data_IF_485586385385
#
_entry.id   IF_485586385385
#
_cell.length_a   1.000
_cell.length_b   1.000
_cell.length_c   1.000
_cell.angle_alpha   90.00
_cell.angle_beta   90.00
_cell.angle_gamma   90.00
#
_symmetry.space_group_name_H-M   'P 1'
#
loop_
_entity.id
_entity.type
_entity.pdbx_description
1 polymer ?
#
# COMPACT_ATOMS: atom_id res chain seq x y z
N UNK A 1 -1.08 -0.16 1.50
CA UNK A 1 0.38 0.97 0.98
C UNK A 1 -0.23 1.51 -0.88
N UNK A 2 -1.25 2.05 -1.09
CA UNK A 2 -1.37 3.31 -2.33
C UNK A 2 -0.86 4.50 -1.11
N UNK A 3 0.25 4.77 -0.88
CA UNK A 3 0.16 6.38 -0.52
C UNK A 3 -0.09 7.26 -1.66
N UNK A 4 0.07 8.07 -1.49
CA UNK A 4 0.23 9.45 -2.50
C UNK A 4 1.64 9.16 -3.28
N UNK A 5 2.92 8.69 -3.12
CA UNK A 5 4.02 8.34 -3.65
C UNK A 5 3.95 7.98 -5.05
N UNK A 6 2.82 6.84 -5.49
CA UNK A 6 3.07 5.93 -6.73
C UNK A 6 1.88 7.27 -7.76
N UNK A 7 1.61 8.28 -7.21
CA UNK A 7 0.88 9.51 -7.64
C UNK A 7 1.49 10.48 -7.88
N UNK A 8 2.27 10.70 -7.07
CA UNK A 8 3.26 11.93 -6.90
C UNK A 8 4.54 12.04 -7.54
N UNK A 9 5.05 10.69 -7.94
CA UNK A 9 6.11 10.26 -8.51
C UNK A 9 5.96 10.53 -10.35
N UNK A 10 4.99 10.04 -11.18
CA UNK A 10 4.94 9.28 -12.24
C UNK A 10 4.69 11.26 -12.50
N UNK A 11 3.91 12.37 -11.77
CA UNK A 11 3.44 13.38 -12.15
C UNK A 11 4.46 14.23 -12.57
N UNK A 12 5.58 14.03 -11.03
CA UNK A 12 6.88 14.90 -11.08
C UNK A 12 7.91 14.44 -12.84
N UNK A 13 7.32 13.62 -13.04
CA UNK A 13 8.65 12.60 -13.76
C UNK A 13 7.89 13.30 -14.65
N UNK A 14 6.55 14.08 -15.08
CA UNK A 14 6.52 14.10 -16.90
C UNK A 14 7.13 15.45 -17.09
N UNK A 15 8.13 15.76 -16.32
CA UNK A 15 9.08 16.99 -16.39
C UNK A 15 10.36 16.21 -17.53
N UNK A 16 10.49 15.17 -17.54
CA UNK A 16 10.77 14.32 -18.91
C UNK A 16 10.30 13.91 -19.95
N UNK A 17 8.68 14.19 -19.53
CA UNK A 17 8.27 13.55 -20.59
C UNK A 17 7.47 12.51 -20.50
N UNK A 18 6.43 12.09 -20.78
CA UNK A 18 5.51 11.13 -20.39
C UNK A 18 5.80 9.61 -20.78
N UNK A 19 6.89 9.41 -21.66
CA UNK A 19 7.64 8.13 -22.21
C UNK A 19 8.87 7.62 -21.02
N UNK A 20 9.66 8.20 -20.99
CA UNK A 20 10.85 7.92 -19.89
C UNK A 20 9.86 7.63 -18.55
N UNK A 21 8.93 8.36 -18.09
CA UNK A 21 8.45 8.15 -16.49
C UNK A 21 7.66 6.30 -16.84
N UNK A 22 6.98 6.43 -18.03
CA UNK A 22 5.55 4.73 -18.06
C UNK A 22 6.87 4.09 -18.29
N UNK A 23 8.41 4.39 -19.19
CA UNK A 23 8.91 3.17 -19.34
C UNK A 23 9.55 2.54 -17.71
N UNK A 24 10.30 3.36 -17.18
CA UNK A 24 10.73 3.91 -16.16
C UNK A 24 9.50 2.59 -15.14
N UNK A 25 8.41 2.75 -14.99
CA UNK A 25 7.21 3.16 -14.23
C UNK A 25 7.13 1.07 -14.50
N UNK A 26 7.08 0.61 -15.89
CA UNK A 26 6.51 -1.06 -16.38
C UNK A 26 8.16 -1.85 -16.00
N UNK A 27 9.26 -1.14 -16.83
CA UNK A 27 10.46 -1.72 -16.48
C UNK A 27 11.28 -1.89 -15.61
N UNK A 28 11.32 -0.67 -13.77
CA UNK A 28 11.47 -0.36 -13.25
C UNK A 28 10.97 -1.70 -12.00
N UNK A 29 10.16 -1.38 -11.91
CA UNK A 29 8.62 -2.53 -11.22
C UNK A 29 8.55 -4.05 -11.90
N UNK A 30 9.12 -4.09 -12.80
CA UNK A 30 9.62 -5.83 -13.41
C UNK A 30 10.71 -6.09 -12.61
N UNK A 31 11.83 -5.34 -13.11
CA UNK A 31 13.29 -6.01 -13.28
C UNK A 31 14.07 -5.70 -11.66
N UNK A 32 13.48 -4.39 -11.39
CA UNK A 32 14.13 -4.13 -10.28
C UNK A 32 12.94 -4.21 -8.67
N UNK A 33 11.70 -3.98 -8.91
CA UNK A 33 11.04 -3.91 -8.08
C UNK A 33 10.46 -5.40 -7.61
N UNK A 34 9.89 -5.94 -8.31
CA UNK A 34 9.36 -7.54 -8.40
C UNK A 34 10.52 -8.63 -8.01
N UNK A 35 11.60 -8.58 -8.80
CA UNK A 35 12.90 -9.06 -8.33
C UNK A 35 13.53 -8.99 -7.04
N UNK A 36 13.64 -7.52 -6.84
CA UNK A 36 13.80 -7.34 -5.49
C UNK A 36 12.95 -8.00 -3.84
N UNK A 37 11.70 -8.05 -4.26
CA UNK A 37 10.56 -7.92 -3.26
C UNK A 37 10.41 -9.24 -3.53
N UNK A 38 10.66 -10.43 -4.31
CA UNK A 38 10.45 -11.67 -4.64
C UNK A 38 11.87 -12.34 -3.63
N UNK A 39 13.11 -12.32 -3.90
CA UNK A 39 14.01 -12.17 -3.37
C UNK A 39 14.30 -12.32 -1.84
N UNK A 40 13.51 -11.10 -1.65
CA UNK A 40 13.40 -11.17 0.18
C UNK A 40 12.37 -12.18 0.76
N UNK A 41 11.36 -12.13 -0.20
CA UNK A 41 10.63 -13.20 0.00
C UNK A 41 10.79 -14.76 0.12
N UNK A 42 11.53 -14.97 -1.28
CA UNK A 42 12.29 -16.78 -0.95
C UNK A 42 12.90 -17.02 -0.04
N UNK A 43 14.21 -15.52 0.31
CA UNK A 43 14.88 -15.93 1.44
C UNK A 43 14.00 -15.78 2.55
N UNK A 44 13.22 -15.52 3.03
CA UNK A 44 12.73 -15.41 4.46
C UNK A 44 11.57 -16.87 4.66
N UNK A 45 11.07 -16.90 3.65
CA UNK A 45 10.38 -18.44 3.95
C UNK A 45 11.34 -19.74 3.96
N UNK A 46 12.50 -19.98 3.35
CA UNK A 46 13.65 -20.58 2.93
C UNK A 46 14.26 -20.42 4.73
N UNK A 47 14.51 -19.26 5.31
CA UNK A 47 14.60 -19.13 6.83
C UNK A 47 13.26 -19.07 7.90
N UNK A 48 12.45 -19.64 7.50
CA UNK A 48 11.46 -20.25 8.46
C UNK A 48 10.43 -18.73 8.65
N UNK A 49 10.43 -18.03 7.75
CA UNK A 49 9.56 -16.66 7.80
C UNK A 49 10.17 -15.48 8.72
N UNK A 50 11.75 -15.87 9.08
CA UNK A 50 12.67 -14.36 9.65
C UNK A 50 12.70 -13.50 8.76
N UNK A 51 12.80 -12.42 9.49
CA UNK A 51 12.54 -10.85 9.15
C UNK A 51 14.31 -11.06 8.04
N UNK A 52 14.50 -10.02 6.77
CA UNK A 52 15.42 -9.88 6.30
C UNK A 52 17.23 -9.63 7.37
N UNK A 53 16.10 -8.40 8.15
CA UNK A 53 16.77 -8.07 9.27
C UNK A 53 17.67 -8.88 9.77
N UNK A 54 16.99 -10.06 10.71
CA UNK A 54 17.46 -11.36 11.32
C UNK A 54 18.17 -12.27 10.44
N UNK A 55 17.93 -12.92 9.16
CA UNK A 55 18.66 -13.12 8.21
C UNK A 55 20.18 -12.75 8.35
N UNK A 56 20.24 -11.21 7.63
CA UNK A 56 21.51 -10.83 7.92
C UNK A 56 22.66 -10.81 9.23
N UNK A 57 22.05 -11.43 10.10
CA UNK A 57 22.56 -11.57 11.26
C UNK A 57 23.47 -12.99 11.99
N UNK A 58 22.47 -13.98 10.89
CA UNK A 58 23.45 -15.26 10.73
C UNK A 58 24.24 -15.52 10.07
N UNK A 59 24.09 -14.66 8.61
CA UNK A 59 24.84 -14.60 7.29
C UNK A 59 26.27 -13.91 7.99
N UNK A 60 26.04 -12.65 8.23
CA UNK A 60 27.70 -11.73 8.40
C UNK A 60 27.73 -11.37 9.91
N UNK A 61 27.57 -11.44 10.64
CA UNK A 61 27.32 -10.88 11.96
C UNK A 61 26.34 -10.33 13.20
N UNK A 62 26.31 -10.25 14.36
CA UNK A 62 25.81 -10.02 15.18
C UNK A 62 25.27 -8.06 15.22
N UNK A 63 26.52 -7.98 14.47
CA UNK A 63 26.56 -6.21 15.13
C UNK A 63 25.71 -6.18 13.25
N UNK A 64 25.93 -5.92 12.55
CA UNK A 64 24.92 -6.06 11.43
C UNK A 64 23.47 -5.74 11.28
N UNK A 65 23.14 -7.08 12.47
CA UNK A 65 21.71 -7.38 12.53
C UNK A 65 21.17 -5.72 13.14
N UNK A 66 21.99 -5.56 14.54
CA UNK A 66 21.43 -4.83 15.30
C UNK A 66 21.65 -3.30 14.46
N UNK A 67 22.66 -2.93 13.25
CA UNK A 67 22.33 -1.58 13.05
C UNK A 67 21.26 -1.56 11.52
N UNK A 68 21.13 -3.15 10.99
CA UNK A 68 20.01 -3.05 10.33
C UNK A 68 18.28 -3.39 11.05
N UNK A 69 18.73 -3.54 12.01
CA UNK A 69 17.17 -3.65 12.82
C UNK A 69 16.96 -2.25 13.71
N UNK A 70 18.56 -0.80 13.73
CA UNK A 70 18.13 0.36 14.37
C UNK A 70 17.66 0.97 13.23
N UNK A 71 18.40 0.80 11.64
CA UNK A 71 17.81 1.44 10.92
C UNK A 71 15.99 1.19 9.81
N UNK A 72 16.01 -0.21 10.39
CA UNK A 72 14.53 -0.45 9.87
C UNK A 72 13.32 0.24 10.97
N UNK A 73 13.84 0.69 12.14
CA UNK A 73 13.16 1.18 13.16
C UNK A 73 13.09 2.63 13.03
N UNK A 74 13.91 3.01 12.83
CA UNK A 74 14.24 4.44 12.69
C UNK A 74 13.60 4.92 11.22
N UNK A 75 13.56 4.19 10.29
CA UNK A 75 13.28 4.23 8.87
C UNK A 75 11.39 3.75 8.77
N UNK A 76 10.81 3.10 9.59
CA UNK A 76 9.36 2.82 10.12
C UNK A 76 8.73 3.86 10.79
N UNK A 77 9.43 4.37 12.04
CA UNK A 77 9.05 5.57 12.45
C UNK A 77 9.24 6.81 11.64
N UNK A 78 10.05 7.53 10.75
CA UNK A 78 9.94 8.11 10.11
C UNK A 78 8.71 8.14 8.58
N UNK A 79 8.75 7.02 8.50
CA UNK A 79 7.51 6.61 7.40
C UNK A 79 6.03 7.13 8.09
N UNK A 80 5.87 6.25 9.59
CA UNK A 80 4.64 6.27 9.98
C UNK A 80 4.65 8.37 10.65
N UNK A 81 5.35 8.79 10.84
CA UNK A 81 5.06 10.46 11.15
C UNK A 81 4.98 10.94 9.49
N UNK A 82 5.68 11.15 8.44
CA UNK A 82 4.83 11.51 6.89
C UNK A 82 3.62 10.98 7.03
N UNK A 83 2.99 9.44 7.03
CA UNK A 83 1.82 9.27 6.60
C UNK A 83 0.69 9.85 7.53
N UNK A 84 1.26 10.33 8.94
CA UNK A 84 -0.06 10.77 10.05
C UNK A 84 -0.10 12.15 9.51
N UNK A 85 0.86 13.11 9.06
CA UNK A 85 1.00 14.64 8.72
C UNK A 85 0.23 14.52 6.98
N UNK A 86 0.49 13.69 6.36
CA UNK A 86 -0.44 13.56 5.08
C UNK A 86 -1.69 13.57 5.32
N UNK A 87 -2.22 12.46 6.33
CA UNK A 87 -3.81 11.81 6.08
C UNK A 87 -4.38 12.92 7.35
N UNK A 88 -4.24 13.54 8.58
CA UNK A 88 -4.16 14.79 8.78
C UNK A 88 -4.67 16.22 8.27
N UNK A 89 -3.66 16.30 7.45
CA UNK A 89 -4.08 17.32 6.32
C UNK A 89 -4.93 17.30 5.37
N UNK A 90 -4.95 15.84 4.66
CA UNK A 90 -5.89 15.81 3.91
C UNK A 90 -7.71 15.74 4.48
N UNK A 91 -7.38 15.17 6.01
CA UNK A 91 -8.83 15.57 6.99
C UNK A 91 -9.08 16.83 7.03
N UNK A 92 -8.40 17.72 7.01
CA UNK A 92 -8.27 19.06 7.30
C UNK A 92 -9.09 19.93 6.11
N UNK A 93 -8.49 19.00 4.75
CA UNK A 93 -8.60 20.14 3.27
C UNK A 93 -10.22 19.35 2.81
N UNK A 94 -10.47 17.95 2.80
CA UNK A 94 -11.19 17.20 2.30
C UNK A 94 -12.54 16.69 4.10
N UNK A 95 -13.25 17.16 4.32
CA UNK A 95 -14.13 17.02 5.74
C UNK A 95 -14.81 15.54 5.47
N UNK A 96 -15.02 15.63 4.50
CA UNK A 96 -16.38 14.45 3.52
C UNK A 96 -15.59 13.22 3.50
N UNK A 97 -14.09 12.93 3.49
CA UNK A 97 -13.43 11.95 3.46
C UNK A 97 -13.27 11.02 5.35
N UNK A 98 -13.32 11.88 6.04
CA UNK A 98 -13.52 11.13 7.78
C UNK A 98 -14.86 10.04 7.78
N UNK A 99 -15.42 10.56 7.55
CA UNK A 99 -16.97 10.07 7.59
C UNK A 99 -16.77 8.22 7.18
N UNK A 100 -16.60 8.17 5.79
CA UNK A 100 -16.09 7.07 5.22
C UNK A 100 -14.93 6.02 5.98
N UNK A 101 -13.77 6.73 5.83
CA UNK A 101 -12.83 5.86 6.10
C UNK A 101 -13.03 5.21 7.91
N UNK A 102 -13.51 5.90 8.94
CA UNK A 102 -13.79 5.65 10.21
C UNK A 102 -14.89 4.90 9.88
N UNK A 103 -15.83 4.60 9.25
CA UNK A 103 -16.89 3.13 8.92
C UNK A 103 -16.23 1.79 8.49
N UNK A 104 -15.23 2.86 7.28
CA UNK A 104 -14.45 1.46 6.70
C UNK A 104 -13.73 0.13 8.19
N UNK A 105 -13.46 1.20 8.56
CA UNK A 105 -12.48 0.60 10.38
C UNK A 105 -13.35 -0.68 11.20
N UNK A 106 -14.40 -0.15 11.29
CA UNK A 106 -15.37 -0.71 11.68
C UNK A 106 -16.34 -1.83 11.03
N UNK A 107 -16.03 -1.65 10.08
CA UNK A 107 -16.77 -2.84 8.80
C UNK A 107 -15.32 -3.96 8.62
N UNK A 108 -14.47 -3.35 8.52
CA UNK A 108 -13.23 -4.14 8.77
C UNK A 108 -13.02 -5.17 9.87
N UNK A 109 -13.15 -4.42 10.96
CA UNK A 109 -13.28 -5.07 12.18
C UNK A 109 -14.39 -6.43 12.18
N UNK A 110 -15.58 -6.32 11.81
CA UNK A 110 -16.56 -6.72 11.86
C UNK A 110 -16.47 -8.10 10.58
N UNK A 111 -16.28 -7.55 9.06
CA UNK A 111 -15.54 -8.40 8.39
C UNK A 111 -14.55 -9.89 9.22
N UNK A 112 -13.39 -9.33 9.53
CA UNK A 112 -12.47 -9.77 10.06
C UNK A 112 -12.67 -10.39 10.98
N UNK A 113 -13.69 -10.36 11.84
CA UNK A 113 -14.44 -11.32 12.85
C UNK A 113 -15.04 -12.57 12.15
N UNK A 114 -15.72 -12.15 11.71
CA UNK A 114 -17.15 -12.84 10.56
C UNK A 114 -16.23 -13.77 9.62
N UNK A 115 -14.95 -13.64 8.89
CA UNK A 115 -14.27 -14.44 8.18
C UNK A 115 -13.31 -15.17 8.95
N UNK A 116 -13.37 -15.20 10.24
CA UNK A 116 -12.11 -16.03 11.30
C UNK A 116 -13.31 -16.35 12.05
N UNK A 117 -14.42 -16.69 11.92
CA UNK A 117 -15.82 -17.53 12.58
C UNK A 117 -16.56 -18.60 11.87
N UNK A 118 -16.53 -17.86 10.32
CA UNK A 118 -17.47 -18.86 9.56
C UNK A 118 -16.52 -19.38 8.69
N UNK A 119 -15.61 -19.05 8.39
CA UNK A 119 -14.84 -20.07 7.23
C UNK A 119 -14.90 -19.63 6.14
N UNK A 120 -15.93 -18.07 5.60
CA UNK A 120 -16.48 -17.68 4.54
C UNK A 120 -15.63 -17.43 3.46
N UNK A 121 -15.48 -17.39 2.05
CA UNK A 121 -14.67 -16.73 1.20
C UNK A 121 -14.40 -15.46 1.15
N UNK A 122 -13.51 -14.62 1.38
CA UNK A 122 -13.21 -13.14 1.72
C UNK A 122 -14.14 -12.38 0.48
N UNK A 123 -14.30 -12.32 -0.96
CA UNK A 123 -14.68 -12.10 -1.83
C UNK A 123 -15.92 -11.48 -1.45
N UNK A 124 -17.11 -12.09 -1.02
CA UNK A 124 -18.34 -11.57 -0.90
C UNK A 124 -18.53 -10.84 0.28
N UNK A 125 -18.06 -10.51 0.90
CA UNK A 125 -18.01 -9.77 2.56
C UNK A 125 -17.77 -8.62 1.93
N UNK A 126 -16.47 -8.83 1.24
CA UNK A 126 -15.56 -7.41 0.61
C UNK A 126 -16.25 -7.01 0.03
N UNK A 127 -16.61 -7.52 -0.80
CA UNK A 127 -17.77 -6.30 -2.30
C UNK A 127 -18.81 -5.71 -1.23
N UNK A 128 -19.67 -6.56 -0.46
CA UNK A 128 -20.88 -6.00 0.16
C UNK A 128 -19.74 -4.87 1.56
N UNK A 129 -18.72 -4.48 1.85
CA UNK A 129 -18.38 -3.88 2.88
C UNK A 129 -18.05 -2.59 1.57
N UNK A 130 -17.58 -3.03 0.17
CA UNK A 130 -17.58 -1.72 -0.45
C UNK A 130 -18.53 -0.90 -1.27
N UNK A 131 -19.91 -1.51 -1.29
CA UNK A 131 -20.96 -1.45 -1.32
C UNK A 131 -21.51 -0.24 -0.36
N UNK A 132 -21.23 -0.91 0.68
CA UNK A 132 -21.64 -0.02 1.90
C UNK A 132 -20.81 1.12 1.93
N UNK A 133 -19.69 1.16 1.89
CA UNK A 133 -18.31 2.28 1.94
C UNK A 133 -18.87 3.42 1.04
N UNK A 134 -19.31 3.05 -0.15
CA UNK A 134 -19.80 3.86 -1.29
C UNK A 134 -21.06 4.64 -0.67
N UNK A 135 -21.73 4.11 -0.15
CA UNK A 135 -23.16 4.51 0.95
C UNK A 135 -22.47 5.65 1.38
N UNK A 136 -21.62 5.38 2.38
CA UNK A 136 -21.27 6.15 3.64
C UNK A 136 -20.26 7.18 2.63
N UNK A 137 -19.47 7.06 1.56
CA UNK A 137 -18.68 8.26 0.88
C UNK A 137 -19.80 9.43 0.68
N UNK A 138 -20.96 8.82 -0.11
CA UNK A 138 -21.69 9.59 -0.31
C UNK A 138 -22.86 10.39 0.75
N UNK A 139 -23.10 9.49 1.94
CA UNK A 139 -23.30 10.26 3.35
C UNK A 139 -22.40 11.58 3.53
N UNK A 140 -21.11 11.11 3.58
CA UNK A 140 -20.16 12.15 4.33
C UNK A 140 -19.97 13.20 3.63
N UNK A 141 -20.23 13.40 2.27
CA UNK A 141 -20.85 14.61 1.03
C UNK A 141 -22.14 15.70 2.19
N UNK A 142 -22.87 15.01 2.55
CA UNK A 142 -24.03 15.91 3.20
C UNK A 142 -23.65 15.78 4.92
N UNK A 143 -22.54 15.09 5.37
CA UNK A 143 -22.69 15.67 6.47
C UNK A 143 -20.86 15.45 6.62
N UNK A 144 -20.38 16.44 6.45
CA UNK A 144 -19.01 17.03 6.87
C UNK A 144 -19.07 16.18 8.29
N UNK A 145 -17.55 16.12 8.58
CA UNK A 145 -17.06 15.98 10.18
C UNK A 145 -16.07 17.24 10.42
N UNK A 146 -16.20 18.02 11.15
CA UNK A 146 -14.37 19.03 10.75
C UNK A 146 -15.38 19.37 12.34
N UNK A 147 -13.47 19.87 12.77
CA UNK A 147 -13.62 20.20 14.22
C UNK A 147 -13.38 21.86 14.28
N UNK A 148 -14.40 22.11 13.01
CA UNK A 148 -14.58 23.87 13.08
C UNK A 148 -15.26 24.57 13.78
N UNK A 149 -16.48 23.32 14.07
CA UNK A 149 -17.63 23.98 14.76
C UNK A 149 -17.34 23.66 16.27
N UNK A 150 -15.94 23.36 16.99
CA UNK A 150 -15.55 23.43 18.26
C UNK A 150 -14.65 24.66 18.21
N UNK A 151 -14.48 25.51 17.13
CA UNK A 151 -14.12 27.04 17.42
C UNK A 151 -12.26 26.18 17.43
N UNK A 152 -11.69 25.68 16.57
CA UNK A 152 -10.41 25.03 16.70
C UNK A 152 -10.11 25.46 15.41
N UNK A 153 -8.73 26.30 15.06
CA UNK A 153 -8.23 26.78 13.76
C UNK A 153 -7.61 25.31 13.08
N UNK A 154 -7.52 25.90 12.08
CA UNK A 154 -6.66 24.61 11.06
C UNK A 154 -5.70 23.73 11.88
N UNK A 155 -4.80 25.22 12.34
CA UNK A 155 -3.42 23.98 12.86
C UNK A 155 -3.54 22.60 14.08
N UNK A 156 -4.65 23.58 14.56
CA UNK A 156 -5.08 22.79 15.96
C UNK A 156 -5.77 21.61 15.34
N UNK A 157 -6.51 21.55 14.67
CA UNK A 157 -7.35 20.12 14.28
C UNK A 157 -6.10 19.75 13.34
N UNK A 158 -5.60 19.92 12.50
CA UNK A 158 -4.50 18.95 12.11
C UNK A 158 -3.34 18.18 13.08
N UNK A 159 -3.16 19.69 13.96
CA UNK A 159 -2.47 18.49 15.58
C UNK A 159 -3.29 17.56 16.27
N UNK A 160 -4.52 17.63 16.68
CA UNK A 160 -5.35 16.72 17.08
C UNK A 160 -5.51 15.58 16.49
N UNK A 161 -5.61 15.56 14.97
CA UNK A 161 -5.61 14.06 14.01
C UNK A 161 -4.15 13.38 13.79
N UNK A 162 -3.01 14.47 13.47
CA UNK A 162 -1.64 13.31 14.20
C UNK A 162 -1.63 12.67 15.19
N UNK A 163 -2.42 13.13 16.54
CA UNK A 163 -2.59 12.34 17.95
C UNK A 163 -3.39 11.57 17.99
N UNK A 164 -4.71 11.87 17.36
CA UNK A 164 -5.51 10.46 16.97
C UNK A 164 -5.19 9.62 16.11
N UNK A 165 -4.76 9.99 14.91
CA UNK A 165 -4.03 8.67 13.99
C UNK A 165 -2.37 7.89 14.41
N UNK A 166 -1.83 8.93 15.42
CA UNK A 166 -0.99 8.28 16.69
C UNK A 166 -1.63 6.64 17.17
N UNK A 167 -2.68 7.08 17.96
CA UNK A 167 -3.03 6.37 19.05
C UNK A 167 -3.82 5.21 18.37
N UNK A 168 -4.19 6.08 17.05
CA UNK A 168 -5.43 4.71 16.33
C UNK A 168 -3.91 3.69 15.83
N UNK A 169 -2.41 3.80 15.53
CA UNK A 169 -1.64 3.80 14.96
C UNK A 169 -1.09 2.52 15.75
N UNK A 170 -1.04 2.50 17.44
CA UNK A 170 -0.63 2.08 18.33
C UNK A 170 -1.82 1.01 18.62
N UNK A 171 -3.00 1.25 18.67
CA UNK A 171 -3.99 0.47 18.68
C UNK A 171 -3.89 -0.88 17.65
N UNK A 172 -4.00 -0.03 16.57
CA UNK A 172 -3.86 -0.97 15.37
C UNK A 172 -2.70 -2.50 15.39
N UNK A 173 -1.33 -1.41 16.01
CA UNK A 173 -0.46 -2.60 16.02
C UNK A 173 -0.31 -3.51 16.90
N UNK A 174 -0.88 -3.50 17.66
CA UNK A 174 -1.58 -4.35 18.71
C UNK A 174 -2.00 -5.38 18.52
N UNK A 175 -3.23 -5.35 17.58
CA UNK A 175 -4.28 -6.02 17.26
C UNK A 175 -3.75 -7.19 16.18
N UNK A 176 -4.13 -8.35 16.38
CA UNK A 176 -3.66 -9.46 15.15
C UNK A 176 -4.12 -9.15 13.83
N UNK A 177 -3.24 -9.59 13.02
CA UNK A 177 -2.95 -9.03 11.43
C UNK A 177 -4.31 -9.16 11.00
N UNK A 178 -5.04 -10.70 11.33
CA UNK A 178 -6.54 -11.45 11.05
C UNK A 178 -7.59 -10.39 10.96
N UNK A 179 -7.75 -9.49 12.37
CA UNK A 179 -8.58 -9.05 12.93
C UNK A 179 -8.66 -7.64 12.05
N UNK A 180 -7.91 -7.25 11.67
CA UNK A 180 -8.08 -5.44 11.15
C UNK A 180 -7.49 -5.40 10.34
N UNK A 181 -5.86 -5.57 10.05
CA UNK A 181 -5.22 -5.22 8.74
C UNK A 181 -5.59 -5.67 7.68
N UNK A 182 -5.35 -7.14 7.54
CA UNK A 182 -5.61 -8.00 6.51
C UNK A 182 -7.55 -7.92 5.62
N UNK A 183 -8.55 -7.57 6.80
CA UNK A 183 -10.02 -7.13 6.05
C UNK A 183 -9.68 -5.84 5.35
N UNK A 184 -9.15 -5.17 6.00
CA UNK A 184 -9.55 -3.74 5.86
C UNK A 184 -8.30 -3.54 4.57
N UNK A 185 -6.86 -3.98 4.50
CA UNK A 185 -6.17 -4.23 3.16
C UNK A 185 -6.66 -4.33 2.22
N UNK A 186 -7.77 -5.63 2.15
CA UNK A 186 -8.37 -6.26 1.03
C UNK A 186 -10.04 -5.53 0.65
N UNK A 187 -10.52 -4.57 1.09
CA UNK A 187 -11.57 -4.23 1.05
C UNK A 187 -11.26 -2.83 0.40
N UNK A 188 -10.19 -2.34 0.69
CA UNK A 188 -9.01 -1.01 -0.08
C UNK A 188 -8.63 -1.29 -1.28
N UNK A 189 -8.35 -2.66 -1.53
CA UNK A 189 -7.87 -3.00 -2.84
C UNK A 189 -9.02 -3.36 -3.61
N UNK A 190 -9.91 -3.59 -3.37
CA UNK A 190 -11.05 -3.36 -4.08
C UNK A 190 -11.27 -2.09 -4.75
N UNK A 191 -11.20 -1.59 -3.88
CA UNK A 191 -11.71 0.49 -3.95
C UNK A 191 -10.60 0.78 -4.97
N UNK A 192 -8.91 0.30 -4.62
CA UNK A 192 -8.14 1.01 -5.57
C UNK A 192 -8.73 0.70 -7.19
N UNK A 193 -9.16 -0.81 -7.35
CA UNK A 193 -9.34 -1.59 -8.69
C UNK A 193 -10.30 -0.30 -9.55
N UNK A 194 -11.65 -0.27 -8.20
CA UNK A 194 -12.64 0.59 -8.61
C UNK A 194 -12.61 1.85 -9.01
N UNK A 195 -11.56 2.59 -8.11
CA UNK A 195 -11.50 3.66 -8.72
C UNK A 195 -10.41 3.89 -10.38
N UNK A 196 -9.07 3.02 -9.86
CA UNK A 196 -8.21 3.11 -11.95
C UNK A 196 -9.51 3.13 -12.53
N UNK A 197 -10.48 1.85 -12.60
CA UNK A 197 -11.38 1.76 -13.47
C UNK A 197 -12.09 2.70 -13.80
N UNK A 198 -12.84 3.70 -12.66
CA UNK A 198 -13.37 4.65 -13.20
C UNK A 198 -12.58 6.02 -13.55
N UNK A 199 -11.40 6.55 -13.21
CA UNK A 199 -10.45 7.16 -13.53
C UNK A 199 -10.04 7.12 -15.33
N UNK A 200 -9.94 5.71 -15.62
CA UNK A 200 -9.90 5.33 -17.08
C UNK A 200 -11.04 5.65 -17.42
N UNK A 201 -12.39 4.80 -17.69
CA UNK A 201 -13.30 5.28 -18.28
C UNK A 201 -13.50 7.04 -18.04
N UNK A 202 -13.36 7.85 -16.94
CA UNK A 202 -13.24 9.03 -17.25
C UNK A 202 -12.73 9.61 -18.30
N UNK A 203 -11.41 9.10 -18.33
CA UNK A 203 -10.19 9.93 -19.38
C UNK A 203 -11.10 9.50 -20.95
N UNK A 204 -11.26 7.94 -21.10
CA UNK A 204 -12.50 7.66 -22.04
C UNK A 204 -13.33 8.61 -22.70
N UNK A 205 -14.28 9.50 -21.53
CA UNK A 205 -15.13 10.20 -21.68
C UNK A 205 -14.96 11.25 -22.14
N UNK A 206 -14.01 11.80 -21.26
CA UNK A 206 -13.60 13.40 -21.06
C UNK A 206 -12.68 13.70 -22.62
N UNK A 207 -11.71 12.83 -23.03
CA UNK A 207 -10.76 13.46 -23.81
C UNK A 207 -9.93 14.34 -23.26
N UNK A 208 -9.22 14.55 -22.80
CA UNK A 208 -8.14 15.63 -22.14
C UNK A 208 -7.29 15.72 -23.54
N UNK A 209 -7.23 16.84 -23.37
CA UNK A 209 -6.05 17.50 -24.67
C UNK A 209 -4.66 16.99 -23.72
N UNK A 210 -3.84 16.16 -24.15
CA UNK A 210 -2.89 15.89 -23.53
C UNK A 210 -1.59 16.76 -24.01
N UNK A 211 -1.59 18.04 -23.20
CA UNK A 211 -0.10 18.87 -23.62
C UNK A 211 1.18 18.35 -22.66
N UNK A 212 1.59 17.04 -23.22
CA UNK A 212 2.21 16.66 -23.07
C UNK A 212 3.60 15.64 -23.52
N UNK A 213 4.78 16.28 -24.11
CA UNK A 213 5.50 15.96 -25.30
C UNK A 213 6.40 14.26 -24.88
N UNK A 214 6.65 13.57 -25.65
CA UNK A 214 6.69 12.14 -25.24
C UNK A 214 8.16 12.37 -24.42
N UNK A 215 8.91 13.58 -25.00
CA UNK A 215 10.34 13.09 -24.31
C UNK A 215 10.34 14.69 -24.18
N UNK A 216 11.82 15.25 -23.29
CA UNK A 216 12.12 16.46 -23.24
C UNK A 216 13.45 15.93 -22.60
N UNK A 217 14.45 16.46 -23.35
CA UNK A 217 16.07 16.10 -23.24
C UNK A 217 16.04 17.44 -21.83
N UNK A 218 17.39 16.95 -20.66
CA UNK A 218 18.11 17.58 -20.12
C UNK A 218 18.86 18.63 -20.50
N UNK A 219 18.30 20.25 -20.32
CA UNK A 219 18.84 21.36 -20.44
C UNK A 219 17.73 22.79 -20.43
N UNK A 220 16.22 22.40 -20.88
CA UNK A 220 15.17 23.11 -20.89
C UNK A 220 15.11 23.77 -19.76
N UNK A 221 15.39 23.54 -18.35
CA UNK A 221 15.21 23.43 -16.80
C UNK A 221 14.86 22.18 -16.04
N UNK A 222 14.82 21.23 -17.10
CA UNK A 222 14.29 19.93 -16.47
C UNK A 222 15.85 19.27 -16.28
N UNK A 223 16.21 18.63 -14.80
CA UNK A 223 17.35 18.18 -14.08
C UNK A 223 17.99 16.77 -15.40
N UNK A 224 18.98 16.81 -14.80
CA UNK A 224 19.19 14.72 -15.49
C UNK A 224 18.63 13.73 -15.13
N UNK A 225 17.93 13.12 -16.40
CA UNK A 225 17.46 11.92 -16.26
C UNK A 225 18.14 11.12 -15.19
N UNK A 226 19.45 10.88 -15.56
CA UNK A 226 20.10 9.88 -14.33
C UNK A 226 20.86 10.83 -13.63
N UNK A 227 20.64 10.89 -12.12
CA UNK A 227 19.65 9.18 -11.55
C UNK A 227 18.36 9.70 -11.22
N UNK A 228 17.87 11.28 -11.34
CA UNK A 228 16.46 11.76 -10.92
C UNK A 228 15.22 10.67 -11.21
N UNK A 229 15.30 10.34 -12.35
CA UNK A 229 13.71 9.64 -12.48
C UNK A 229 13.87 8.64 -11.91
N UNK A 230 14.70 8.35 -12.09
CA UNK A 230 14.87 6.47 -11.44
C UNK A 230 14.36 6.59 -9.66
N UNK A 231 14.81 7.91 -8.91
CA UNK A 231 14.42 7.84 -7.60
C UNK A 231 13.25 8.69 -7.73
N UNK A 232 13.05 9.76 -8.23
CA UNK A 232 11.49 10.53 -8.26
C UNK A 232 10.34 9.12 -8.30
N UNK A 233 10.45 8.29 -9.34
CA UNK A 233 9.88 6.76 -9.20
C UNK A 233 10.42 5.71 -8.64
N UNK A 234 10.56 5.59 -7.27
CA UNK A 234 10.79 4.53 -6.42
C UNK A 234 10.03 4.21 -6.11
N UNK A 235 8.67 4.31 -5.76
CA UNK A 235 7.92 4.17 -4.78
C UNK A 235 7.07 3.35 -5.91
N UNK A 236 7.70 1.86 -5.75
CA UNK A 236 6.91 1.06 -6.85
C UNK A 236 8.59 0.16 -7.86
N UNK A 237 8.79 0.96 -8.62
CA UNK A 237 10.05 0.56 -9.57
C UNK A 237 11.39 0.46 -8.44
N UNK A 238 11.78 0.81 -7.40
CA UNK A 238 12.66 0.56 -6.19
C UNK A 238 12.30 0.76 -5.02
N UNK A 239 11.24 0.28 -4.43
CA UNK A 239 11.10 0.39 -2.83
C UNK A 239 11.58 -0.79 -1.87
N UNK A 240 12.43 -0.78 -1.01
CA UNK A 240 12.92 -1.68 -0.09
C UNK A 240 12.11 -1.50 1.07
N UNK A 241 10.83 -0.87 1.36
CA UNK A 241 9.71 -1.03 1.77
C UNK A 241 8.56 -2.34 1.45
N UNK A 242 9.31 -2.41 0.57
CA UNK A 242 7.97 -3.36 0.23
C UNK A 242 8.53 -5.31 0.26
N UNK A 243 10.03 -5.43 0.36
CA UNK A 243 10.98 -6.45 0.53
C UNK A 243 10.68 -6.56 1.94
N UNK A 244 10.84 -5.25 3.21
CA UNK A 244 11.05 -5.24 4.83
C UNK A 244 9.14 -5.94 4.47
N UNK A 245 7.84 -5.61 4.24
CA UNK A 245 6.58 -6.13 4.37
C UNK A 245 6.59 -7.74 3.65
N UNK A 246 7.17 -7.57 2.74
CA UNK A 246 7.44 -9.25 1.66
C UNK A 246 8.21 -10.51 2.56
N UNK A 247 9.37 -10.14 3.52
CA UNK A 247 10.02 -10.95 4.27
C UNK A 247 9.29 -10.71 6.06
N UNK A 248 8.69 -9.64 5.96
CA UNK A 248 8.16 -9.64 7.68
C UNK A 248 6.25 -10.35 7.71
N UNK A 249 5.79 -10.11 6.78
CA UNK A 249 4.17 -10.69 6.99
C UNK A 249 3.90 -11.61 5.89
N UNK A 250 4.33 -10.99 4.63
CA UNK A 250 3.85 -11.85 3.39
C UNK A 250 4.68 -13.21 3.47
N UNK A 251 5.46 -13.41 4.36
CA UNK A 251 6.78 -15.03 4.59
C UNK A 251 5.98 -15.60 5.17
N UNK A 252 5.47 -14.86 6.32
CA UNK A 252 4.38 -15.45 7.39
C UNK A 252 2.90 -16.05 6.78
N UNK A 253 2.35 -15.80 5.67
CA UNK A 253 1.19 -16.38 5.06
C UNK A 253 1.35 -16.96 4.04
N UNK A 254 2.61 -17.72 3.88
CA UNK A 254 2.83 -18.99 2.93
C UNK A 254 2.62 -19.81 2.84
N UNK A 255 1.87 -20.70 2.88
CA UNK A 255 1.27 -22.14 3.36
C UNK A 255 1.93 -23.66 2.78
N UNK A 256 2.51 -22.98 1.76
CA UNK A 256 3.37 -24.10 0.82
C UNK A 256 4.23 -23.54 -0.18
N UNK A 257 5.27 -23.82 -0.14
CA UNK A 257 6.40 -23.40 -1.34
C UNK A 257 6.95 -24.28 -2.66
N UNK A 258 5.75 -24.61 -3.24
CA UNK A 258 6.03 -25.69 -4.26
C UNK A 258 7.14 -25.20 -5.33
N UNK A 259 8.18 -25.71 -5.82
CA UNK A 259 9.14 -25.43 -6.19
C UNK A 259 9.66 -24.19 -6.55
N UNK A 260 10.68 -23.75 -6.81
CA UNK A 260 11.83 -22.18 -6.78
C UNK A 260 11.55 -21.66 -8.14
N UNK A 261 11.99 -22.43 -8.96
CA UNK A 261 12.51 -22.12 -10.79
C UNK A 261 11.45 -21.70 -11.36
N UNK A 262 9.84 -22.54 -11.38
CA UNK A 262 9.09 -22.27 -12.35
C UNK A 262 7.98 -20.92 -12.10
N UNK A 263 8.23 -20.12 -10.95
CA UNK A 263 7.54 -19.12 -10.40
C UNK A 263 7.88 -17.95 -11.04
N UNK A 264 9.33 -17.71 -11.21
CA UNK A 264 9.55 -16.37 -11.82
C UNK A 264 8.90 -15.86 -13.15
N UNK A 265 8.53 -16.55 -14.24
CA UNK A 265 7.40 -16.05 -15.58
C UNK A 265 6.07 -15.95 -15.21
N UNK A 266 5.85 -17.13 -14.41
CA UNK A 266 4.05 -17.78 -14.47
C UNK A 266 3.35 -16.30 -13.27
N UNK A 267 3.97 -15.87 -12.55
CA UNK A 267 3.73 -14.99 -11.25
C UNK A 267 3.54 -13.60 -12.15
N UNK A 268 5.04 -12.97 -12.99
CA UNK A 268 4.91 -12.00 -13.56
C UNK A 268 4.10 -11.68 -14.58
N UNK A 269 3.20 -12.71 -15.42
CA UNK A 269 2.62 -12.52 -16.81
C UNK A 269 1.15 -12.85 -16.17
N UNK A 270 0.69 -13.46 -14.58
CA UNK A 270 -0.49 -13.63 -14.14
C UNK A 270 -1.29 -13.07 -13.50
N UNK A 271 -0.50 -11.34 -13.32
CA UNK A 271 -0.77 -10.11 -12.63
C UNK A 271 -1.24 -9.44 -13.45
N UNK A 272 -1.16 -9.23 -14.78
CA UNK A 272 -1.60 -8.41 -15.56
C UNK A 272 -2.97 -8.59 -16.69
N UNK A 273 -3.28 -10.11 -16.57
CA UNK A 273 -4.68 -9.98 -17.47
C UNK A 273 -5.10 -11.69 -16.00
N UNK A 274 -6.28 -10.66 -15.33
CA UNK A 274 -7.01 -11.70 -14.90
C UNK A 274 -7.33 -12.69 -13.86
N UNK A 275 -8.85 -11.97 -12.97
CA UNK A 275 -8.69 -13.17 -12.00
C UNK A 275 -8.53 -12.71 -10.68
N UNK A 276 -9.04 -11.92 -9.69
CA UNK A 276 -8.88 -11.74 -7.82
C UNK A 276 -9.32 -13.11 -7.52
N UNK A 277 -9.33 -14.36 -7.77
CA UNK A 277 -10.28 -15.53 -7.48
C UNK A 277 -8.82 -16.25 -6.53
N UNK A 278 -7.65 -16.03 -6.65
CA UNK A 278 -6.91 -17.49 -5.37
C UNK A 278 -6.92 -16.65 -4.52
N UNK A 279 -6.77 -14.74 -3.88
CA UNK A 279 -7.04 -14.45 -2.41
C UNK A 279 -8.05 -15.10 -1.27
N UNK A 280 -8.82 -15.18 -1.93
CA UNK A 280 -10.22 -16.31 -1.49
C UNK A 280 -10.44 -17.58 -1.10
N UNK A 281 -9.10 -18.62 -1.52
CA UNK A 281 -8.74 -19.51 -1.15
C UNK A 281 -7.73 -19.58 -0.24
N UNK A 282 -6.93 -18.66 -0.23
CA UNK A 282 -5.23 -18.23 0.70
C UNK A 282 -6.12 -18.43 3.01
N UNK A 283 -7.30 -17.38 2.27
CA UNK A 283 -8.25 -16.91 3.60
C UNK A 283 -8.92 -18.16 4.25
N UNK A 284 -9.25 -18.89 3.53
CA UNK A 284 -10.01 -20.12 3.96
C UNK A 284 -8.72 -21.12 5.32
N UNK A 285 -7.86 -21.53 4.64
CA UNK A 285 -6.58 -21.95 5.06
C UNK A 285 -5.50 -21.67 6.34
N UNK A 286 -5.70 -20.13 6.54
CA UNK A 286 -4.75 -19.62 7.18
C UNK A 286 -5.31 -19.70 8.79
N UNK A 287 -6.76 -20.18 9.52
CA UNK A 287 -6.83 -20.67 10.56
C UNK A 287 -6.06 -21.76 11.30
N UNK A 288 -5.29 -22.35 10.62
CA UNK A 288 -4.74 -23.52 11.30
C UNK A 288 -3.91 -23.66 12.65
N UNK A 289 -3.01 -22.31 12.40
CA UNK A 289 -1.42 -22.48 13.21
C UNK A 289 -1.35 -21.50 14.29
N UNK A 290 -1.07 -22.53 14.94
CA UNK A 290 -1.33 -21.92 16.51
C UNK A 290 0.20 -20.75 16.24
N UNK A 291 0.31 -19.88 17.51
CA UNK A 291 1.52 -19.53 17.34
C UNK A 291 2.25 -20.18 18.49
#
# INVERSE_FOLDING_TARGET
>A
MSGAAPIIGPCIAVYWGWLPALLWIILGTIFMGAVHDFGALVTSVREKGRSIADITGNVINSRTRVMFLIFVLLLTWLILAVFAMAIAGLFVAVPTTILPINIEIIIAIFIGWHLYKRKVGALLPSLIALGILYIFVYLGTKFPLSFESFGLDTTQQNNLWIILLFIYSAIASLLPVWFLLQPRDYINSHQLFVGLALLFLGLFVAHPVVDAPAFRPSGEGAPSIFPLLFVTIACGAISGFHGLVSSGTTSKQIKRMSRPTYWIWRYAWRRDIGLGIYVGRCCRDCIGYKL
#
